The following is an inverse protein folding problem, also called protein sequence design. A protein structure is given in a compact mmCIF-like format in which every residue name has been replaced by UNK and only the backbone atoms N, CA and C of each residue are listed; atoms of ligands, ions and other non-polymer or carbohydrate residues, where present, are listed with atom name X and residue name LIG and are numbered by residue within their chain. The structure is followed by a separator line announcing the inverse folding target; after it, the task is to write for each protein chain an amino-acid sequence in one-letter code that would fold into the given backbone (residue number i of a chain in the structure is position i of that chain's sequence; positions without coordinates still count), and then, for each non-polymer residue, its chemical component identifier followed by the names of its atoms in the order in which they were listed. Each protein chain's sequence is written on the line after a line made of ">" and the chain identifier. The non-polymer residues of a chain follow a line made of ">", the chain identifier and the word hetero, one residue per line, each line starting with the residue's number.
data_IF_644897993894
#
_entry.id   IF_644897993894
#
_cell.length_a   1.000
_cell.length_b   1.000
_cell.length_c   1.000
_cell.angle_alpha   90.00
_cell.angle_beta   90.00
_cell.angle_gamma   90.00
#
_symmetry.space_group_name_H-M   'P 1'
#
loop_
_entity.id
_entity.type
_entity.pdbx_description
1 polymer ?
#
# COMPACT_ATOMS: atom_id res chain seq x y z
N UNK A 1 6.89 2.44 -24.84
CA UNK A 1 6.58 1.42 -25.39
C UNK A 1 7.22 0.39 -24.50
N UNK A 2 6.91 -0.22 -23.98
CA UNK A 2 7.61 -1.19 -22.94
C UNK A 2 7.48 -0.28 -21.11
N UNK A 3 6.83 0.80 -21.13
CA UNK A 3 6.50 0.55 -19.55
C UNK A 3 5.94 -0.14 -18.85
N UNK A 4 6.56 -1.13 -17.93
CA UNK A 4 6.24 -2.51 -17.01
C UNK A 4 5.56 -1.25 -16.06
N UNK A 5 4.78 -1.41 -15.56
CA UNK A 5 3.88 -0.52 -14.72
C UNK A 5 3.85 -1.81 -13.59
N UNK A 6 4.81 -1.89 -12.62
CA UNK A 6 5.06 -2.54 -11.34
C UNK A 6 4.66 -1.52 -9.89
N UNK A 7 4.18 -2.49 -9.04
CA UNK A 7 3.90 -2.09 -7.74
C UNK A 7 5.20 -2.66 -7.20
N UNK A 8 5.80 -1.76 -6.34
CA UNK A 8 6.43 -2.59 -5.25
C UNK A 8 5.28 -2.04 -3.66
N UNK A 9 5.04 -3.36 -3.30
CA UNK A 9 4.21 -3.47 -1.99
C UNK A 9 4.58 -3.46 -0.77
N UNK A 10 4.56 -2.68 0.35
CA UNK A 10 4.70 -2.23 1.60
C UNK A 10 3.96 -2.71 2.29
N UNK A 11 3.98 -2.68 3.94
CA UNK A 11 3.08 -2.71 5.12
C UNK A 11 3.54 -1.42 5.84
N UNK A 12 2.78 -0.52 5.98
CA UNK A 12 3.36 0.69 6.73
C UNK A 12 3.27 0.07 8.52
N UNK A 13 4.54 0.46 9.20
CA UNK A 13 4.53 0.38 10.57
C UNK A 13 3.13 0.51 11.64
N UNK A 14 3.13 -0.81 12.33
CA UNK A 14 1.77 -0.72 13.27
C UNK A 14 1.37 0.21 13.76
N UNK A 15 2.56 1.27 14.42
CA UNK A 15 2.23 2.33 15.01
C UNK A 15 1.51 3.51 14.23
N UNK A 16 1.66 3.47 12.41
CA UNK A 16 1.35 4.59 12.14
C UNK A 16 0.15 4.15 11.43
N UNK A 17 -0.91 5.30 11.24
CA UNK A 17 -2.05 5.27 10.45
C UNK A 17 -1.77 5.46 8.58
N UNK A 18 -2.57 4.13 8.30
CA UNK A 18 -2.10 3.93 6.97
C UNK A 18 -2.50 5.08 6.05
N UNK A 19 -4.13 5.49 6.29
CA UNK A 19 -4.60 6.56 5.72
C UNK A 19 -3.61 7.79 5.72
N UNK A 20 -3.50 8.57 7.08
CA UNK A 20 -2.88 9.92 7.37
C UNK A 20 -1.95 10.03 6.81
N UNK A 21 -1.04 8.65 6.80
CA UNK A 21 0.61 8.31 6.19
C UNK A 21 0.09 8.75 4.48
N UNK A 22 -0.14 7.92 3.60
CA UNK A 22 -0.57 8.00 2.48
C UNK A 22 -1.13 9.39 2.07
N UNK A 23 -1.99 10.26 2.97
CA UNK A 23 -2.38 11.72 2.65
C UNK A 23 -1.39 12.64 2.62
N UNK A 24 -0.56 12.35 4.11
CA UNK A 24 0.66 13.26 4.19
C UNK A 24 1.88 13.42 2.89
N UNK A 25 1.68 12.02 2.91
CA UNK A 25 2.91 11.96 1.17
C UNK A 25 2.34 12.54 0.51
N UNK A 26 0.93 11.92 -0.14
CA UNK A 26 0.71 12.98 -1.14
C UNK A 26 0.65 14.65 -1.07
N UNK A 27 0.75 15.39 -0.11
CA UNK A 27 1.26 16.55 0.39
C UNK A 27 2.26 17.19 -0.13
N UNK A 28 3.12 16.30 0.38
CA UNK A 28 4.61 16.40 -0.33
C UNK A 28 5.13 16.05 -1.64
N UNK A 29 4.17 14.98 -2.32
CA UNK A 29 4.44 15.38 -3.94
C UNK A 29 4.64 13.72 -4.10
N UNK A 30 4.31 12.82 -3.05
CA UNK A 30 5.08 11.20 -3.14
C UNK A 30 3.04 11.04 -3.51
N UNK A 31 2.82 9.95 -4.20
CA UNK A 31 1.75 9.31 -4.81
C UNK A 31 1.89 7.51 -4.43
N UNK A 32 1.06 7.87 -3.42
CA UNK A 32 0.88 5.83 -2.93
C UNK A 32 -0.74 5.38 -3.06
N UNK A 33 -0.65 4.10 -3.51
CA UNK A 33 -1.82 3.34 -3.69
C UNK A 33 -2.26 2.34 -2.66
N UNK A 34 -3.36 2.02 -2.54
CA UNK A 34 -4.23 1.35 -1.79
C UNK A 34 -4.92 -0.35 -1.93
N UNK A 35 -4.16 -0.45 -3.64
CA UNK A 35 -4.73 -1.31 -4.22
C UNK A 35 -5.55 -2.65 -3.92
N UNK A 36 -4.94 -2.86 -2.62
CA UNK A 36 -5.29 -4.32 -1.80
C UNK A 36 -6.07 -3.75 -0.27
N UNK A 37 -6.15 -3.00 -0.37
CA UNK A 37 -6.57 -2.73 0.87
C UNK A 37 -8.06 -3.37 1.52
N UNK A 38 -8.74 -3.55 0.55
CA UNK A 38 -10.32 -4.87 0.45
C UNK A 38 -9.85 -5.90 -0.12
N UNK A 39 -9.72 -7.05 1.14
CA UNK A 39 -9.64 -8.35 0.38
C UNK A 39 -10.58 -9.15 -0.17
N UNK A 40 -10.02 -10.04 -0.71
CA UNK A 40 -11.50 -10.64 -1.66
C UNK A 40 -12.33 -11.71 -0.48
N UNK A 41 -11.61 -12.29 0.41
CA UNK A 41 -12.51 -12.83 1.42
C UNK A 41 -13.49 -11.87 1.96
N UNK A 42 -13.79 -10.11 1.87
CA UNK A 42 -14.28 -9.35 2.31
C UNK A 42 -15.46 -9.65 1.33
N UNK A 43 -15.54 -10.38 0.44
CA UNK A 43 -17.04 -10.13 -0.56
C UNK A 43 -18.14 -11.10 -0.18
N UNK A 44 -19.12 -10.93 -0.27
CA UNK A 44 -20.07 -11.53 0.50
C UNK A 44 -20.48 -12.82 -0.70
N UNK A 45 -20.27 -12.10 -1.74
CA UNK A 45 -20.79 -13.51 -2.95
C UNK A 45 -19.34 -14.79 -2.81
N UNK A 46 -17.97 -14.38 -2.30
CA UNK A 46 -17.14 -15.48 -2.60
C UNK A 46 -17.42 -15.91 -0.80
N UNK A 47 -17.54 -15.07 0.34
CA UNK A 47 -18.19 -15.82 1.30
C UNK A 47 -18.99 -16.73 1.08
N UNK A 48 -20.51 -16.84 0.23
CA UNK A 48 -21.53 -17.56 0.07
C UNK A 48 -20.75 -18.41 -0.50
N UNK A 49 -19.95 -18.30 -1.61
CA UNK A 49 -19.42 -19.61 -2.60
C UNK A 49 -18.42 -20.23 -2.14
N UNK A 50 -17.61 -20.16 -1.52
CA UNK A 50 -16.86 -20.60 -0.67
C UNK A 50 -16.72 -21.09 0.89
N UNK A 51 -17.77 -20.75 1.43
CA UNK A 51 -17.95 -20.99 3.06
C UNK A 51 -16.57 -20.33 3.60
N UNK A 52 -16.45 -19.09 3.21
CA UNK A 52 -15.52 -18.05 3.75
C UNK A 52 -15.81 -17.59 4.95
N UNK A 53 -15.25 -17.73 6.19
CA UNK A 53 -15.77 -17.02 7.38
C UNK A 53 -14.07 -15.79 7.50
N UNK A 54 -14.10 -14.59 7.22
CA UNK A 54 -13.34 -13.79 7.10
C UNK A 54 -12.13 -13.73 8.59
N UNK A 55 -12.59 -13.61 10.14
CA UNK A 55 -12.15 -14.29 11.12
C UNK A 55 -10.90 -15.56 11.02
N UNK A 56 -11.44 -16.29 10.19
CA UNK A 56 -10.05 -17.35 9.83
C UNK A 56 -9.26 -16.64 9.53
N UNK A 57 -8.84 -15.48 9.06
CA UNK A 57 -7.86 -14.70 8.11
C UNK A 57 -7.09 -13.23 8.58
N UNK A 58 -6.87 -13.46 10.09
CA UNK A 58 -6.43 -11.97 11.15
C UNK A 58 -5.08 -11.48 10.54
N UNK A 59 -4.16 -12.26 9.69
CA UNK A 59 -2.83 -11.81 9.11
C UNK A 59 -3.52 -11.10 8.18
N UNK A 60 -4.28 -11.77 6.84
CA UNK A 60 -5.07 -10.65 5.74
C UNK A 60 -5.16 -9.57 5.72
N UNK A 61 -6.89 -9.49 7.04
CA UNK A 61 -7.14 -8.56 7.46
C UNK A 61 -6.10 -6.99 8.52
N UNK A 62 -5.31 -7.99 9.20
CA UNK A 62 -4.02 -7.10 9.54
C UNK A 62 -3.56 -6.82 8.57
N UNK A 63 -2.84 -7.26 7.54
CA UNK A 63 -2.29 -6.27 6.27
C UNK A 63 -2.88 -5.53 5.75
N UNK A 64 -4.37 -5.71 5.59
CA UNK A 64 -5.17 -4.69 3.91
C UNK A 64 -4.78 -3.96 4.88
N UNK A 65 -5.31 -3.78 5.84
CA UNK A 65 -5.59 -2.35 6.73
C UNK A 65 -4.23 -1.46 6.34
N UNK A 66 -3.11 -2.06 6.10
CA UNK A 66 -1.49 -1.19 6.53
C UNK A 66 -0.69 -1.60 4.83
N UNK A 67 -1.63 -2.68 4.20
CA UNK A 67 -0.71 -1.75 2.66
C UNK A 67 -1.08 -0.45 2.01
N UNK A 68 0.79 -0.85 1.42
CA UNK A 68 0.73 0.56 0.54
C UNK A 68 1.00 0.20 -0.68
N UNK A 69 0.90 0.70 -1.64
CA UNK A 69 1.65 0.49 -3.13
C UNK A 69 2.45 1.74 -3.50
N UNK A 70 3.79 1.34 -3.89
CA UNK A 70 4.54 2.63 -4.64
C UNK A 70 4.68 2.12 -6.20
N UNK A 71 3.90 2.91 -7.22
CA UNK A 71 3.62 2.93 -7.99
C UNK A 71 5.07 3.27 -8.60
N UNK A 72 6.13 2.26 -9.23
CA UNK A 72 7.33 2.17 -9.70
C UNK A 72 6.98 2.14 -11.11
N UNK A 73 8.00 2.92 -11.59
CA UNK A 73 7.62 2.74 -13.17
C UNK A 73 9.49 2.86 -13.87
N UNK A 74 9.26 2.15 -14.72
CA UNK A 74 10.99 2.21 -15.56
C UNK A 74 11.66 3.50 -15.62
N UNK A 75 11.16 4.21 -15.80
CA UNK A 75 11.51 5.79 -16.40
C UNK A 75 11.83 6.64 -14.90
N UNK A 76 11.98 5.72 -13.99
CA UNK A 76 12.60 6.60 -12.62
C UNK A 76 13.73 6.60 -12.45
N UNK A 77 14.64 7.49 -12.78
CA UNK A 77 16.21 7.54 -12.74
C UNK A 77 16.36 6.98 -10.91
N UNK A 78 17.80 6.68 -10.54
CA UNK A 78 18.09 6.33 -9.04
C UNK A 78 18.12 8.27 -8.02
N UNK A 79 18.22 9.00 -8.70
CA UNK A 79 18.36 10.33 -7.85
C UNK A 79 16.29 10.03 -7.80
N UNK A 80 15.90 10.28 -8.49
CA UNK A 80 14.44 10.29 -8.15
C UNK A 80 13.59 9.58 -7.04
N UNK A 81 14.62 8.06 -7.31
CA UNK A 81 13.83 6.72 -5.97
C UNK A 81 14.90 7.75 -4.54
N UNK A 82 15.94 7.81 -4.61
CA UNK A 82 16.68 8.53 -3.51
C UNK A 82 15.75 9.81 -3.14
N UNK A 83 15.35 10.78 -3.89
CA UNK A 83 14.47 12.13 -3.65
C UNK A 83 12.97 11.46 -2.55
N UNK A 84 12.78 9.91 -3.63
CA UNK A 84 11.43 9.53 -2.89
C UNK A 84 11.18 8.87 -1.48
N UNK A 85 12.43 8.01 -1.34
CA UNK A 85 13.59 7.85 0.12
C UNK A 85 13.10 8.59 1.10
N UNK A 86 14.17 9.70 0.70
CA UNK A 86 14.09 10.81 2.11
C UNK A 86 12.53 11.51 2.06
N UNK A 87 11.66 11.57 1.21
CA UNK A 87 10.37 12.37 1.73
C UNK A 87 9.83 11.47 2.25
N UNK A 88 9.53 10.10 2.26
CA UNK A 88 9.43 8.71 3.15
C UNK A 88 10.09 8.96 4.52
N UNK A 89 11.09 9.16 4.57
CA UNK A 89 11.65 9.15 5.81
C UNK A 89 11.15 10.11 6.74
N UNK A 90 11.08 11.32 5.98
CA UNK A 90 10.58 12.83 6.73
C UNK A 90 9.08 12.49 7.48
N UNK A 91 8.60 11.68 6.62
CA UNK A 91 7.12 11.22 6.99
C UNK A 91 7.22 10.51 8.36
N UNK A 92 8.10 9.49 8.41
CA UNK A 92 7.74 8.83 9.47
C UNK A 92 8.28 9.37 10.84
N UNK A 93 9.58 9.94 10.88
CA UNK A 93 10.56 10.53 11.71
C UNK A 93 9.61 12.09 12.57
N UNK A 94 8.09 11.78 12.00
CA UNK A 94 6.99 12.95 13.03
C UNK A 94 6.62 12.00 14.15
#
# INVERSE_FOLDING_TARGET
>A
KNNIFTFLSALVPKNIDRNNFVIGLRKKGVFLTRIWKDPIILNPEVQKEYDINPEEFPETLQAAKRIVNFPLQNFYSKKEIEKLIERIKTAIRR
#
